data_IF_494175314322
#
_entry.id   IF_494175314322
#
_cell.length_a   1.000
_cell.length_b   1.000
_cell.length_c   1.000
_cell.angle_alpha   90.00
_cell.angle_beta   90.00
_cell.angle_gamma   90.00
#
_symmetry.space_group_name_H-M   'P 1'
#
loop_
_entity.id
_entity.type
_entity.pdbx_description
1 polymer ?
#
# COMPACT_ATOMS: atom_id res chain seq x y z
N UNK A 1 48.94 -37.35 4.56
CA UNK A 1 50.83 -36.87 4.55
C UNK A 1 49.76 -36.15 3.34
N UNK A 2 49.84 -34.76 3.51
CA UNK A 2 49.85 -33.58 2.31
C UNK A 2 51.30 -33.15 1.55
N UNK A 3 50.91 -32.68 0.32
CA UNK A 3 51.41 -31.71 0.32
C UNK A 3 50.29 -30.75 -0.44
N UNK A 4 49.48 -29.53 -0.32
CA UNK A 4 50.17 -27.97 0.19
C UNK A 4 50.70 -27.91 -1.47
N UNK A 5 50.25 -26.81 -2.45
CA UNK A 5 51.03 -25.73 -3.22
C UNK A 5 49.55 -24.53 -3.36
N UNK A 6 49.74 -23.36 -3.46
CA UNK A 6 49.04 -21.99 -3.59
C UNK A 6 49.35 -21.38 -4.95
N UNK A 7 48.89 -20.84 -5.62
CA UNK A 7 49.59 -19.14 -5.73
C UNK A 7 49.26 -18.98 -7.44
N UNK A 8 48.43 -17.34 -7.09
CA UNK A 8 48.61 -16.51 -8.21
C UNK A 8 47.60 -16.04 -8.77
N UNK A 9 46.89 -14.83 -8.60
CA UNK A 9 46.35 -13.70 -8.80
C UNK A 9 46.59 -13.18 -10.52
N UNK A 10 45.81 -12.87 -10.65
CA UNK A 10 45.88 -11.79 -11.80
C UNK A 10 44.69 -10.68 -12.14
N UNK A 11 43.81 -10.04 -11.24
CA UNK A 11 43.22 -8.51 -11.49
C UNK A 11 43.86 -8.37 -12.79
N UNK A 12 43.12 -7.78 -13.86
CA UNK A 12 43.70 -6.79 -14.68
C UNK A 12 42.59 -5.77 -15.04
N UNK A 13 43.23 -4.38 -14.17
CA UNK A 13 43.17 -3.22 -14.00
C UNK A 13 43.17 -2.67 -15.46
N UNK A 14 42.38 -1.73 -16.43
CA UNK A 14 42.45 -1.11 -17.48
C UNK A 14 42.18 0.13 -17.06
N UNK A 15 42.51 1.20 -18.01
CA UNK A 15 42.74 2.58 -17.68
C UNK A 15 42.35 3.45 -17.97
N UNK A 16 41.65 4.51 -16.97
CA UNK A 16 40.95 6.25 -17.14
C UNK A 16 40.28 6.43 -18.32
N UNK A 17 39.07 7.20 -17.80
CA UNK A 17 38.71 7.99 -18.27
C UNK A 17 38.49 9.00 -17.52
N UNK A 18 38.92 10.36 -17.52
CA UNK A 18 38.22 11.15 -16.78
C UNK A 18 37.29 12.07 -17.33
N UNK A 19 35.94 12.71 -16.74
CA UNK A 19 34.67 13.14 -17.33
C UNK A 19 34.77 14.20 -16.21
N UNK A 20 35.24 15.42 -16.46
CA UNK A 20 35.23 16.79 -15.65
C UNK A 20 33.60 16.93 -16.24
N UNK A 21 32.43 17.63 -15.97
CA UNK A 21 31.55 18.83 -16.18
C UNK A 21 30.81 19.23 -15.21
N UNK A 22 30.96 20.51 -14.98
CA UNK A 22 30.61 21.26 -14.61
C UNK A 22 29.32 21.25 -14.03
N UNK A 23 29.53 21.84 -12.82
CA UNK A 23 28.00 22.56 -12.01
C UNK A 23 27.75 23.54 -12.89
N UNK A 24 26.49 23.67 -13.55
CA UNK A 24 25.85 25.17 -13.69
C UNK A 24 24.38 25.80 -13.15
N UNK A 25 25.08 26.08 -11.59
CA UNK A 25 23.76 27.21 -11.42
C UNK A 25 22.77 27.78 -12.47
N UNK A 26 21.52 27.67 -11.77
CA UNK A 26 20.72 28.33 -12.56
C UNK A 26 19.76 28.96 -11.78
N UNK A 27 20.18 30.26 -11.73
CA UNK A 27 19.02 31.02 -10.52
C UNK A 27 17.99 31.68 -11.33
N UNK A 28 16.66 31.43 -10.58
CA UNK A 28 15.81 32.62 -10.83
C UNK A 28 15.04 32.82 -11.83
N UNK A 29 13.56 32.67 -12.32
CA UNK A 29 13.13 34.38 -12.82
C UNK A 29 11.48 33.73 -12.28
N UNK A 30 10.88 34.46 -11.36
CA UNK A 30 9.62 34.96 -11.08
C UNK A 30 9.20 35.55 -11.79
N UNK A 31 8.27 35.34 -12.81
CA UNK A 31 7.10 36.12 -13.38
C UNK A 31 6.17 36.29 -12.26
N UNK A 32 6.17 37.59 -11.93
CA UNK A 32 4.58 38.09 -11.22
C UNK A 32 3.84 38.99 -12.39
N UNK A 33 2.50 38.25 -13.05
CA UNK A 33 1.93 38.68 -14.20
C UNK A 33 0.75 40.15 -13.14
N UNK A 34 1.47 41.01 -13.57
CA UNK A 34 0.75 42.12 -12.99
C UNK A 34 -0.82 42.29 -14.07
N UNK A 35 -1.86 42.12 -13.01
CA UNK A 35 -3.53 42.24 -13.55
C UNK A 35 -3.77 43.73 -13.73
N UNK A 36 -3.92 44.39 -14.64
CA UNK A 36 -4.03 45.61 -15.01
C UNK A 36 -5.85 45.90 -14.60
N UNK A 37 -5.86 47.04 -14.00
CA UNK A 37 -7.58 48.30 -13.76
C UNK A 37 -7.83 48.37 -14.62
N UNK A 38 -8.67 48.07 -15.12
CA UNK A 38 -9.43 48.79 -16.19
C UNK A 38 -11.16 48.85 -15.76
N UNK A 39 -11.11 50.27 -15.46
CA UNK A 39 -12.38 50.72 -15.03
C UNK A 39 -13.39 51.46 -16.63
N UNK A 40 -14.20 51.33 -16.30
CA UNK A 40 -15.78 52.74 -16.34
C UNK A 40 -16.85 51.85 -16.29
N UNK A 41 -18.11 53.05 -15.83
CA UNK A 41 -19.31 52.62 -16.24
C UNK A 41 -20.32 52.91 -14.86
N UNK A 42 -20.44 53.92 -14.65
CA UNK A 42 -21.57 54.78 -13.80
C UNK A 42 -22.97 54.19 -14.54
N UNK A 43 -24.09 53.46 -14.04
CA UNK A 43 -25.39 53.95 -14.17
C UNK A 43 -26.45 53.53 -12.92
N UNK A 44 -27.02 55.00 -12.55
CA UNK A 44 -27.53 54.65 -11.56
C UNK A 44 -29.29 53.80 -12.23
N UNK A 45 -30.13 53.49 -11.10
CA UNK A 45 -31.26 52.50 -11.76
C UNK A 45 -32.10 52.73 -9.83
N UNK A 46 -32.80 53.32 -9.11
CA UNK A 46 -33.16 53.52 -8.25
C UNK A 46 -34.55 52.01 -8.53
N UNK A 47 -34.25 51.07 -7.23
CA UNK A 47 -35.12 50.64 -7.56
C UNK A 47 -35.87 50.56 -6.26
N UNK A 48 -37.59 50.09 -6.04
CA UNK A 48 -38.26 51.35 -4.68
C UNK A 48 -38.57 49.78 -3.88
N UNK A 49 -38.60 50.38 -2.54
CA UNK A 49 -38.59 49.58 -1.46
C UNK A 49 -39.56 48.49 -1.50
N UNK A 50 -39.24 47.21 -1.70
CA UNK A 50 -40.71 46.09 -1.28
C UNK A 50 -40.11 46.00 -0.01
N UNK A 51 -41.20 46.33 1.12
CA UNK A 51 -41.69 46.14 1.93
C UNK A 51 -41.42 44.32 2.43
N UNK A 52 -40.30 43.92 2.81
CA UNK A 52 -40.37 42.23 3.17
C UNK A 52 -41.09 42.28 4.60
N UNK A 53 -42.53 42.14 4.90
CA UNK A 53 -43.14 41.54 5.98
C UNK A 53 -42.13 40.08 6.36
N UNK A 54 -41.29 40.57 7.24
CA UNK A 54 -40.64 38.85 8.15
C UNK A 54 -42.07 38.06 8.64
N UNK A 55 -42.49 37.54 8.11
CA UNK A 55 -43.23 36.34 9.13
C UNK A 55 -41.93 35.38 9.70
N UNK A 56 -42.95 35.85 10.61
CA UNK A 56 -42.17 34.94 12.16
C UNK A 56 -42.12 33.49 11.87
N UNK A 57 -41.32 32.40 10.91
CA UNK A 57 -41.73 31.45 10.79
C UNK A 57 -40.75 30.69 12.35
N UNK A 58 -41.46 30.48 13.25
CA UNK A 58 -41.15 29.46 14.46
C UNK A 58 -40.89 28.05 13.87
N UNK A 59 -39.78 28.67 13.89
CA UNK A 59 -38.64 26.92 13.54
C UNK A 59 -38.46 26.40 14.87
N UNK A 60 -39.42 25.23 14.55
CA UNK A 60 -39.37 24.14 15.45
C UNK A 60 -38.17 23.78 15.89
N UNK A 61 -37.47 23.79 17.10
CA UNK A 61 -36.17 22.69 16.79
C UNK A 61 -36.43 21.57 16.26
N UNK A 62 -35.71 21.57 15.28
CA UNK A 62 -35.84 19.85 14.64
C UNK A 62 -35.52 18.93 15.70
N UNK A 63 -35.51 17.57 15.14
CA UNK A 63 -35.17 16.84 16.56
C UNK A 63 -33.51 16.39 16.40
N UNK A 64 -32.96 16.95 17.70
CA UNK A 64 -31.68 16.88 17.78
C UNK A 64 -31.15 15.25 18.08
N UNK A 65 -30.34 14.48 16.62
CA UNK A 65 -29.94 13.61 17.07
C UNK A 65 -29.13 13.29 18.03
N UNK A 66 -29.23 12.31 18.58
CA UNK A 66 -28.20 11.86 20.11
C UNK A 66 -27.63 11.19 19.32
N UNK A 67 -26.13 11.62 19.00
CA UNK A 67 -25.32 10.71 18.80
C UNK A 67 -25.08 9.83 19.71
N UNK A 68 -24.87 8.39 19.23
CA UNK A 68 -25.17 7.41 19.57
C UNK A 68 -23.50 7.04 20.27
N UNK A 69 -23.43 6.38 21.54
CA UNK A 69 -22.15 5.84 22.05
C UNK A 69 -21.24 5.30 21.32
N UNK A 70 -21.90 4.05 20.81
CA UNK A 70 -20.98 3.69 19.10
C UNK A 70 -20.25 4.60 18.24
N UNK A 71 -20.61 5.97 18.20
CA UNK A 71 -19.75 6.80 17.55
C UNK A 71 -18.20 7.49 18.46
N UNK A 72 -18.84 7.03 19.93
CA UNK A 72 -17.57 7.74 20.60
C UNK A 72 -16.04 7.02 20.46
N UNK A 73 -16.15 5.71 20.27
CA UNK A 73 -14.70 5.09 20.23
C UNK A 73 -14.59 4.20 18.84
N UNK A 74 -14.54 5.69 18.02
CA UNK A 74 -14.31 4.96 16.46
C UNK A 74 -13.13 4.28 16.30
N UNK A 75 -12.21 3.51 15.65
CA UNK A 75 -10.99 3.13 15.14
C UNK A 75 -9.91 4.23 15.75
N UNK A 76 -8.70 4.09 16.09
CA UNK A 76 -7.98 5.11 16.91
C UNK A 76 -6.62 4.54 16.04
N UNK A 77 -6.18 5.84 15.44
CA UNK A 77 -4.64 5.65 14.83
C UNK A 77 -3.84 6.17 16.14
N UNK A 78 -2.85 5.45 16.67
CA UNK A 78 -1.71 6.00 17.41
C UNK A 78 -1.50 7.72 17.38
N UNK A 79 -1.08 8.60 18.12
CA UNK A 79 -0.84 9.61 17.92
C UNK A 79 0.25 10.23 17.08
N UNK A 80 1.45 9.44 16.97
CA UNK A 80 2.46 9.69 16.73
C UNK A 80 2.42 8.91 15.23
N UNK A 81 1.54 8.36 14.81
CA UNK A 81 1.59 7.37 13.32
C UNK A 81 2.40 5.84 13.65
N UNK A 82 2.22 5.74 14.66
CA UNK A 82 2.97 4.75 15.16
C UNK A 82 2.17 3.02 14.45
N UNK A 83 2.54 2.66 13.74
CA UNK A 83 2.46 1.33 12.47
C UNK A 83 1.52 0.51 13.93
N UNK A 84 2.38 0.40 14.91
CA UNK A 84 1.68 -0.56 15.83
C UNK A 84 0.12 -0.08 16.69
N UNK A 85 0.16 0.88 16.96
CA UNK A 85 -1.03 1.44 17.94
C UNK A 85 -2.10 1.82 17.40
N UNK A 86 -3.06 1.27 15.63
CA UNK A 86 -3.99 1.01 15.55
C UNK A 86 -5.07 -0.05 16.16
N UNK A 87 -6.01 0.12 17.24
CA UNK A 87 -7.04 -0.31 17.94
C UNK A 87 -7.69 -0.26 17.27
N UNK A 88 -8.22 -1.04 16.61
CA UNK A 88 -9.94 -1.62 15.49
C UNK A 88 -10.77 -1.38 16.99
N UNK A 89 -11.63 -0.55 16.29
CA UNK A 89 -13.15 -0.33 17.01
C UNK A 89 -14.05 -1.31 16.96
N UNK A 90 -15.57 -1.43 17.57
CA UNK A 90 -16.55 -2.67 17.78
C UNK A 90 -17.13 -2.61 16.65
N UNK A 91 -17.34 -1.60 15.69
CA UNK A 91 -17.89 -1.14 14.52
C UNK A 91 -17.21 -1.31 13.33
N UNK A 92 -16.19 -1.82 13.80
CA UNK A 92 -14.71 -1.76 12.30
C UNK A 92 -15.89 -2.48 11.07
N UNK A 93 -15.96 -1.99 9.97
CA UNK A 93 -16.23 -2.35 8.50
C UNK A 93 -15.10 -2.19 7.35
N UNK A 94 -15.18 -3.06 6.65
CA UNK A 94 -14.33 -3.12 5.49
C UNK A 94 -14.90 -2.14 4.23
N UNK A 95 -14.06 -1.45 3.87
CA UNK A 95 -14.33 -0.63 2.80
C UNK A 95 -13.81 -1.06 1.65
N UNK A 96 -14.80 -0.91 0.82
CA UNK A 96 -14.81 -1.34 -0.61
C UNK A 96 -13.45 -1.02 -1.63
N UNK A 97 -12.75 -1.84 -2.22
CA UNK A 97 -11.93 -1.84 -2.53
C UNK A 97 -12.16 -2.52 -4.17
N UNK A 98 -11.16 -1.86 -5.16
CA UNK A 98 -11.75 -2.44 -6.89
C UNK A 98 -10.58 -3.78 -6.69
N UNK A 99 -10.43 -4.52 -7.55
CA UNK A 99 -9.29 -4.71 -8.25
C UNK A 99 -8.09 -4.54 -8.76
N UNK A 100 -6.89 -4.46 -8.70
CA UNK A 100 -5.83 -4.33 -8.72
C UNK A 100 -5.57 -4.62 -10.34
N UNK A 101 -4.27 -3.34 -10.85
CA UNK A 101 -4.27 -4.34 -12.85
C UNK A 101 -3.81 -5.94 -12.35
N UNK A 102 -3.87 -6.22 -13.53
CA UNK A 102 -3.55 -7.86 -14.01
C UNK A 102 -2.04 -7.54 -13.27
N UNK A 103 -0.79 -8.56 -12.62
CA UNK A 103 0.48 -8.05 -12.63
C UNK A 103 1.22 -8.73 -13.80
N UNK A 104 1.98 -8.16 -14.29
CA UNK A 104 2.94 -8.40 -15.02
C UNK A 104 3.82 -9.42 -14.52
N UNK A 105 3.22 -11.32 -15.16
CA UNK A 105 4.18 -11.73 -14.21
C UNK A 105 5.40 -12.16 -14.50
N UNK A 106 6.05 -11.65 -15.72
CA UNK A 106 7.43 -11.90 -16.27
C UNK A 106 8.38 -10.89 -16.19
N UNK A 107 7.90 -9.79 -14.94
CA UNK A 107 8.48 -8.67 -14.48
C UNK A 107 9.40 -8.88 -13.26
N UNK A 108 10.61 -8.01 -14.05
CA UNK A 108 11.81 -8.27 -12.31
C UNK A 108 11.44 -7.04 -11.61
N UNK A 109 10.44 -5.96 -11.60
CA UNK A 109 9.96 -5.21 -10.36
C UNK A 109 8.86 -6.15 -9.77
N UNK A 110 8.45 -7.21 -10.09
CA UNK A 110 8.02 -8.43 -8.75
C UNK A 110 8.99 -7.99 -7.46
N UNK A 111 8.24 -8.47 -6.43
CA UNK A 111 8.72 -8.65 -5.09
C UNK A 111 9.09 -10.13 -5.17
N UNK A 112 9.81 -10.62 -5.54
CA UNK A 112 10.49 -12.06 -4.76
C UNK A 112 10.68 -12.08 -3.32
N UNK A 113 10.06 -13.07 -2.35
CA UNK A 113 10.03 -13.06 -1.37
C UNK A 113 10.50 -14.65 -0.84
N UNK A 114 11.98 -14.95 -0.62
CA UNK A 114 12.12 -16.29 -0.18
C UNK A 114 10.91 -16.71 1.23
N UNK A 115 10.28 -18.05 0.88
CA UNK A 115 9.91 -18.05 2.02
C UNK A 115 10.40 -18.89 3.38
N UNK A 116 11.41 -19.55 3.00
CA UNK A 116 12.35 -20.53 3.83
C UNK A 116 11.32 -21.77 4.38
N UNK A 117 10.79 -21.94 3.61
CA UNK A 117 9.33 -22.98 4.16
C UNK A 117 10.61 -24.45 3.77
N UNK A 118 10.74 -24.99 4.29
CA UNK A 118 11.18 -26.34 3.67
C UNK A 118 10.14 -26.88 3.09
N UNK A 119 10.94 -27.50 1.73
CA UNK A 119 9.88 -28.37 0.86
C UNK A 119 8.91 -27.58 0.49
N UNK A 120 9.03 -26.05 0.44
CA UNK A 120 8.36 -25.38 -0.88
C UNK A 120 8.76 -25.09 -2.12
N UNK A 121 7.67 -26.11 -2.93
CA UNK A 121 8.00 -26.01 -4.36
C UNK A 121 7.65 -25.05 -5.08
N UNK A 122 7.35 -23.50 -4.32
CA UNK A 122 7.28 -22.84 -5.32
C UNK A 122 7.73 -21.42 -5.48
N UNK A 123 8.31 -20.50 -6.18
CA UNK A 123 8.79 -19.25 -5.83
C UNK A 123 7.94 -18.32 -5.58
N UNK A 124 8.06 -17.18 -4.52
CA UNK A 124 6.50 -17.18 -3.93
C UNK A 124 6.81 -14.78 -4.71
N UNK A 125 5.86 -14.06 -5.07
CA UNK A 125 6.33 -13.12 -5.67
C UNK A 125 4.76 -12.23 -4.52
N UNK A 126 5.62 -11.28 -4.96
CA UNK A 126 4.40 -9.76 -4.49
C UNK A 126 4.35 -9.02 -5.44
N UNK A 127 2.81 -8.55 -6.09
CA UNK A 127 3.44 -7.66 -7.04
C UNK A 127 3.20 -6.33 -6.38
N UNK A 128 4.17 -5.40 -6.46
CA UNK A 128 4.39 -3.78 -6.15
C UNK A 128 2.77 -2.93 -6.38
N UNK A 129 2.68 -3.54 -7.94
CA UNK A 129 1.64 -2.68 -7.97
C UNK A 129 0.21 -2.50 -7.54
N UNK A 130 -0.37 -3.68 -6.81
CA UNK A 130 -1.35 -4.19 -6.04
C UNK A 130 -1.04 -4.11 -4.38
N UNK A 131 -0.57 -3.62 -4.11
CA UNK A 131 -0.14 -3.16 -2.75
C UNK A 131 -1.08 -1.95 -2.49
N UNK A 132 -1.88 -2.18 -1.13
CA UNK A 132 -2.52 -0.89 -0.78
C UNK A 132 -3.22 -1.17 0.66
N UNK A 133 -3.42 -0.09 1.50
CA UNK A 133 -3.67 0.01 2.62
C UNK A 133 -4.51 0.58 2.61
N UNK A 134 -5.84 0.31 3.03
CA UNK A 134 -6.78 1.15 3.16
C UNK A 134 -7.71 1.57 4.44
N UNK A 135 -8.06 2.31 4.57
CA UNK A 135 -8.89 3.49 6.09
C UNK A 135 -9.45 1.75 7.18
N UNK A 136 -9.94 1.16 6.67
CA UNK A 136 -10.04 -0.37 7.86
C UNK A 136 -8.70 -1.09 7.80
N UNK A 137 -7.08 -0.85 7.68
CA UNK A 137 -6.67 -1.13 8.08
C UNK A 137 -6.44 -2.57 7.53
N UNK A 138 -7.25 -3.17 6.45
CA UNK A 138 -6.83 -4.02 5.54
C UNK A 138 -5.70 -3.61 4.44
N UNK A 139 -4.61 -4.62 4.65
CA UNK A 139 -3.30 -4.66 4.09
C UNK A 139 -3.41 -5.71 2.59
N UNK A 140 -3.96 -5.12 1.27
CA UNK A 140 -4.24 -5.76 -0.11
C UNK A 140 -3.10 -6.24 -0.60
N UNK A 141 -3.21 -7.05 -1.13
CA UNK A 141 -1.49 -7.59 -2.28
C UNK A 141 -2.48 -8.45 -3.09
N UNK A 142 -1.58 -8.57 -4.35
CA UNK A 142 -1.63 -9.75 -5.25
C UNK A 142 -0.20 -10.81 -4.90
N UNK A 143 -0.71 -11.88 -4.36
CA UNK A 143 0.32 -13.02 -4.04
C UNK A 143 0.27 -13.56 -5.55
N UNK A 144 1.67 -14.40 -6.09
CA UNK A 144 1.78 -14.71 -7.02
C UNK A 144 3.32 -16.10 -6.76
N UNK A 145 2.65 -17.12 -7.18
CA UNK A 145 3.20 -18.56 -6.84
C UNK A 145 3.70 -19.09 -8.30
N UNK A 146 5.20 -19.23 -8.61
CA UNK A 146 5.49 -19.59 -9.96
C UNK A 146 6.15 -21.13 -9.86
N UNK A 147 5.56 -22.04 -10.32
CA UNK A 147 6.13 -23.51 -10.41
C UNK A 147 7.21 -23.83 -10.85
N UNK A 148 8.15 -24.29 -10.68
CA UNK A 148 9.30 -24.98 -11.50
C UNK A 148 9.12 -25.17 -13.13
N UNK A 149 8.06 -25.46 -13.42
CA UNK A 149 6.82 -26.30 -14.88
C UNK A 149 6.61 -24.77 -15.16
N UNK A 150 6.68 -23.58 -14.68
CA UNK A 150 6.33 -22.20 -15.66
C UNK A 150 4.96 -22.01 -15.20
N UNK A 151 4.08 -22.52 -14.76
CA UNK A 151 2.46 -22.46 -13.88
C UNK A 151 2.29 -21.42 -12.83
N UNK A 152 1.66 -20.52 -13.13
CA UNK A 152 1.51 -19.43 -11.78
C UNK A 152 -0.18 -19.61 -11.20
N UNK A 153 0.00 -19.38 -10.04
CA UNK A 153 -1.16 -18.83 -8.86
C UNK A 153 -1.24 -17.77 -8.70
N UNK A 154 -2.15 -17.13 -9.05
CA UNK A 154 -2.04 -16.11 -8.72
C UNK A 154 -3.33 -15.70 -7.64
N UNK A 155 -3.00 -15.12 -6.72
CA UNK A 155 -4.35 -14.61 -6.11
C UNK A 155 -3.90 -13.00 -5.34
N UNK A 156 -5.39 -12.32 -5.49
CA UNK A 156 -6.10 -11.25 -4.67
C UNK A 156 -5.89 -10.94 -3.55
N UNK A 157 -5.67 -10.98 -2.37
CA UNK A 157 -6.31 -10.86 -1.08
C UNK A 157 -5.90 -9.40 -0.13
N UNK A 158 -6.64 -9.87 0.78
CA UNK A 158 -6.80 -8.78 2.06
C UNK A 158 -6.04 -9.56 3.06
N UNK A 159 -5.23 -8.63 4.04
CA UNK A 159 -4.54 -9.50 5.41
C UNK A 159 -5.02 -8.15 6.24
N UNK A 160 -6.22 -8.56 7.71
CA UNK A 160 -6.38 -8.06 8.67
C UNK A 160 -5.47 -8.05 9.92
N UNK A 161 -4.39 -7.10 9.32
CA UNK A 161 -3.07 -7.73 10.78
C UNK A 161 -3.67 -7.27 12.49
N UNK A 162 -4.46 -6.94 13.02
CA UNK A 162 -5.36 -6.59 13.78
C UNK A 162 -5.71 -8.26 14.59
N UNK A 163 -6.54 -8.99 13.90
CA UNK A 163 -7.28 -9.75 13.83
C UNK A 163 -6.61 -11.26 13.94
N UNK A 164 -5.50 -11.00 12.67
CA UNK A 164 -4.56 -12.10 11.82
C UNK A 164 -5.54 -13.02 10.76
N UNK A 165 -6.39 -12.24 10.37
CA UNK A 165 -7.75 -13.13 9.22
C UNK A 165 -7.08 -12.93 8.08
N UNK A 166 -7.68 -13.69 6.43
CA UNK A 166 -7.25 -13.45 5.41
C UNK A 166 -8.54 -13.55 4.54
N UNK A 167 -9.07 -12.65 3.88
CA UNK A 167 -10.12 -12.74 2.57
C UNK A 167 -9.44 -12.77 1.59
N UNK A 168 -9.75 -13.52 0.41
CA UNK A 168 -9.35 -13.59 -0.94
C UNK A 168 -10.62 -12.97 -1.68
N UNK A 169 -10.10 -12.19 -2.75
CA UNK A 169 -11.03 -11.41 -3.21
C UNK A 169 -11.19 -12.26 -4.63
N UNK A 170 -9.85 -12.51 -5.18
CA UNK A 170 -10.30 -12.94 -6.30
C UNK A 170 -8.56 -13.83 -6.37
N UNK A 171 -9.11 -14.85 -7.49
CA UNK A 171 -7.87 -15.68 -8.09
C UNK A 171 -7.62 -15.80 -9.71
N UNK A 172 -6.44 -15.77 -10.14
CA UNK A 172 -6.10 -15.82 -11.44
C UNK A 172 -6.89 -16.82 -12.38
N UNK A 173 -7.55 -16.26 -13.66
CA UNK A 173 -7.97 -17.46 -14.64
C UNK A 173 -7.70 -17.24 -15.83
N UNK A 174 -8.11 -17.53 -17.01
CA UNK A 174 -7.55 -17.48 -17.71
C UNK A 174 -7.24 -15.92 -18.86
N UNK A 175 -8.03 -15.03 -18.30
CA UNK A 175 -8.06 -13.95 -19.45
C UNK A 175 -7.65 -12.71 -17.82
N UNK A 176 -7.52 -13.14 -17.31
CA UNK A 176 -7.21 -12.52 -15.37
C UNK A 176 -7.94 -12.87 -14.20
N UNK A 177 -7.85 -11.65 -13.50
CA UNK A 177 -8.90 -12.15 -12.46
C UNK A 177 -10.31 -12.27 -12.38
N UNK A 178 -10.58 -13.30 -11.29
CA UNK A 178 -12.24 -13.94 -11.36
C UNK A 178 -11.95 -13.91 -9.98
N UNK A 179 -13.48 -12.99 -9.41
CA UNK A 179 -13.65 -12.72 -8.09
C UNK A 179 -14.19 -14.68 -7.12
N UNK A 180 -13.82 -14.45 -6.48
CA UNK A 180 -14.10 -15.28 -5.15
C UNK A 180 -15.41 -15.29 -5.33
N UNK A 181 -16.51 -16.52 -5.12
CA UNK A 181 -17.23 -16.07 -4.81
C UNK A 181 -17.57 -16.38 -3.36
N UNK A 182 -18.82 -16.00 -2.27
CA UNK A 182 -18.45 -16.07 -0.95
C UNK A 182 -17.15 -16.23 -0.17
N UNK A 183 -16.50 -14.84 -0.41
CA UNK A 183 -15.41 -14.58 0.19
C UNK A 183 -15.32 -14.04 1.23
N UNK A 184 -15.10 -15.19 2.23
CA UNK A 184 -15.66 -14.85 3.63
C UNK A 184 -14.21 -14.46 4.29
N UNK A 185 -14.13 -13.44 5.12
CA UNK A 185 -12.44 -13.27 6.27
C UNK A 185 -12.68 -14.48 7.19
N UNK A 186 -11.43 -14.96 7.04
CA UNK A 186 -10.79 -16.48 7.97
C UNK A 186 -9.45 -16.01 8.68
N UNK A 187 -9.91 -16.76 9.84
CA UNK A 187 -8.64 -16.74 10.59
C UNK A 187 -7.47 -17.61 10.32
N UNK A 188 -6.30 -16.61 9.98
CA UNK A 188 -5.17 -17.95 10.13
C UNK A 188 -4.45 -18.89 10.36
N UNK A 189 -4.69 -20.34 10.26
CA UNK A 189 -4.52 -21.32 11.04
C UNK A 189 -2.96 -21.01 11.59
N UNK A 190 -2.84 -22.17 12.40
CA UNK A 190 -1.57 -22.01 12.93
C UNK A 190 -0.63 -23.47 11.79
N UNK A 191 -0.67 -24.10 11.15
CA UNK A 191 -0.38 -24.83 10.20
C UNK A 191 -1.00 -25.43 8.96
N UNK A 192 -0.31 -26.03 8.20
CA UNK A 192 -0.72 -26.22 6.65
C UNK A 192 -0.44 -25.40 6.11
N UNK A 193 -1.96 -25.13 5.30
CA UNK A 193 -2.15 -24.12 3.94
C UNK A 193 -1.63 -22.54 4.50
N UNK A 194 -1.64 -22.28 5.62
CA UNK A 194 -1.76 -20.98 6.19
C UNK A 194 -0.27 -20.55 6.67
N UNK A 195 0.89 -21.52 6.24
CA UNK A 195 2.27 -20.86 6.83
C UNK A 195 2.80 -20.07 6.01
N UNK A 196 2.62 -19.54 4.67
CA UNK A 196 2.85 -18.74 3.86
C UNK A 196 2.11 -17.65 3.82
N UNK A 197 0.80 -17.53 4.32
CA UNK A 197 0.39 -16.03 5.14
C UNK A 197 0.77 -15.74 6.20
N UNK A 198 1.13 -16.55 6.98
CA UNK A 198 1.36 -16.20 8.76
C UNK A 198 3.00 -15.63 8.51
N UNK A 199 3.86 -15.76 7.35
CA UNK A 199 5.20 -15.83 7.21
C UNK A 199 4.84 -14.33 7.13
N UNK A 200 4.28 -14.41 5.61
CA UNK A 200 3.70 -12.85 5.06
C UNK A 200 3.04 -12.05 6.35
N UNK A 201 2.11 -12.35 6.87
CA UNK A 201 2.13 -11.53 8.17
C UNK A 201 3.00 -11.05 9.24
N UNK A 202 3.90 -12.05 9.76
CA UNK A 202 4.59 -11.78 10.96
C UNK A 202 6.03 -11.08 10.38
N UNK A 203 6.25 -11.73 9.05
CA UNK A 203 7.86 -11.28 8.73
C UNK A 203 7.70 -10.12 7.65
N UNK A 204 6.39 -9.62 7.21
CA UNK A 204 6.78 -8.56 5.67
C UNK A 204 5.45 -7.72 5.78
N UNK A 205 4.47 -7.79 6.15
CA UNK A 205 3.00 -6.95 6.07
C UNK A 205 2.72 -6.28 7.50
N UNK A 206 2.39 -7.09 8.46
CA UNK A 206 2.75 -6.35 9.48
C UNK A 206 3.20 -5.95 10.94
N UNK A 207 3.00 -5.08 11.36
CA UNK A 207 1.96 -4.05 11.62
C UNK A 207 2.21 -3.29 10.27
N UNK A 208 1.30 -3.10 9.95
CA UNK A 208 1.16 -1.90 8.49
C UNK A 208 1.74 -0.45 8.45
N UNK A 209 2.07 0.13 7.83
CA UNK A 209 2.15 1.72 8.13
C UNK A 209 0.66 2.38 8.25
N UNK A 210 0.04 3.67 8.51
CA UNK A 210 -0.82 4.16 7.88
C UNK A 210 -1.10 3.83 6.68
N UNK A 211 -3.33 4.29 6.73
CA UNK A 211 -3.37 4.32 5.39
C UNK A 211 -2.80 5.39 4.00
N UNK A 212 -2.11 5.69 3.18
CA UNK A 212 -1.74 6.25 2.01
C UNK A 212 0.02 6.31 2.28
N UNK A 213 0.71 5.21 3.18
CA UNK A 213 1.78 5.05 3.24
C UNK A 213 2.30 3.89 2.71
N UNK A 214 1.68 3.08 1.68
CA UNK A 214 2.15 2.26 1.18
C UNK A 214 3.94 2.25 0.75
N UNK A 215 3.93 2.99 0.21
CA UNK A 215 5.53 3.04 -0.09
C UNK A 215 6.33 2.47 0.97
N UNK A 216 5.95 2.92 2.36
CA UNK A 216 6.70 2.42 3.47
C UNK A 216 6.68 0.64 3.65
N UNK A 217 5.41 0.67 3.42
CA UNK A 217 5.30 -0.79 3.14
C UNK A 217 6.27 -1.43 1.73
N UNK A 218 6.39 -1.40 0.98
CA UNK A 218 6.88 -1.68 -0.38
C UNK A 218 8.72 -1.97 -0.47
N UNK A 219 8.72 -0.54 0.75
CA UNK A 219 10.11 -0.73 0.99
C UNK A 219 10.96 -1.70 2.07
N UNK A 220 10.08 -2.05 3.07
CA UNK A 220 10.04 -3.05 4.28
C UNK A 220 10.09 -4.44 3.28
N UNK A 221 9.07 -4.71 2.26
CA UNK A 221 9.04 -6.06 1.74
C UNK A 221 10.31 -6.03 0.72
N UNK A 222 10.60 -5.03 -0.25
CA UNK A 222 11.66 -5.31 -0.67
C UNK A 222 12.85 -5.62 0.39
N UNK A 223 13.76 -4.50 1.38
CA UNK A 223 14.57 -4.76 2.03
C UNK A 223 14.84 -6.36 2.86
N UNK A 224 13.21 -6.55 3.57
CA UNK A 224 13.51 -7.79 3.53
C UNK A 224 13.85 -9.15 3.49
N UNK A 225 13.21 -8.40 1.72
CA UNK A 225 12.77 -9.68 0.19
C UNK A 225 14.59 -10.17 0.20
N UNK A 226 15.42 -9.11 0.20
CA UNK A 226 16.80 -8.96 -0.18
C UNK A 226 17.83 -9.57 1.02
N UNK A 227 17.41 -9.24 2.49
CA UNK A 227 17.60 -9.76 3.32
C UNK A 227 17.91 -10.92 3.85
N UNK A 228 16.82 -11.82 3.06
CA UNK A 228 16.64 -12.93 3.10
C UNK A 228 17.75 -14.08 2.63
N UNK A 229 17.97 -13.61 1.50
CA UNK A 229 19.52 -13.88 0.90
C UNK A 229 20.79 -14.21 1.44
N UNK A 230 20.76 -13.03 2.53
CA UNK A 230 22.11 -13.27 3.30
C UNK A 230 22.19 -14.08 4.26
N UNK A 231 21.27 -15.19 4.98
CA UNK A 231 20.88 -15.73 6.19
C UNK A 231 21.44 -17.36 6.11
N UNK A 232 21.34 -17.60 5.07
CA UNK A 232 21.81 -19.21 4.48
C UNK A 232 23.57 -19.73 4.27
N UNK A 233 24.20 -18.48 4.50
CA UNK A 233 25.49 -18.77 4.85
C UNK A 233 25.98 -18.67 5.25
N UNK A 234 25.67 -18.86 6.66
CA UNK A 234 26.11 -19.24 8.16
C UNK A 234 25.84 -20.82 8.60
#
# INVERSE_FOLDING_TARGET
MAPQQEVGEKCRLGPGFFVSRSWSRYTAFMHVSRFVFGGRGRRGSAFPRVMFLFGLLAQAPGPVQAATDEEIFGNVYGEDGDPGAFIEGPAWKERESGLPPWPRLDSDELIEIDPGIAGFSYRLFIDPDSVSIGDDRVVRYTLILRSSAGAYNVVYEGLRCVRGMVRQYAVGGRDGFVPVRNSDWRLLRTGGADRLRRLLRQKYLCPPPAPGREQALLRRLRTRAANAEFLEDE
#
